data_IF_146620061334
#
_entry.id   IF_146620061334
#
_cell.length_a   1.000
_cell.length_b   1.000
_cell.length_c   1.000
_cell.angle_alpha   90.00
_cell.angle_beta   90.00
_cell.angle_gamma   90.00
#
_symmetry.space_group_name_H-M   'P 1'
#
loop_
_entity.id
_entity.type
_entity.pdbx_description
1 polymer ?
#
# COMPACT_ATOMS: atom_id res chain seq x y z
N UNK A 1 2.58 -15.10 -39.49
CA UNK A 1 2.34 -15.54 -38.47
C UNK A 1 2.99 -14.53 -37.29
N UNK A 2 2.83 -13.88 -36.89
CA UNK A 2 3.50 -13.08 -35.83
C UNK A 2 3.32 -12.98 -34.27
N UNK A 3 3.89 -14.02 -33.49
CA UNK A 3 3.33 -14.04 -32.56
C UNK A 3 4.13 -13.01 -31.46
N UNK A 4 2.78 -11.95 -31.41
CA UNK A 4 3.32 -10.76 -30.10
C UNK A 4 3.24 -11.35 -28.75
N UNK A 5 4.30 -11.21 -28.36
CA UNK A 5 4.56 -11.67 -27.14
C UNK A 5 4.05 -10.38 -26.08
N UNK A 6 2.91 -9.95 -25.67
CA UNK A 6 2.61 -9.10 -24.16
C UNK A 6 3.00 -9.32 -23.09
N UNK A 7 3.76 -8.53 -22.61
CA UNK A 7 4.79 -8.70 -21.78
C UNK A 7 3.13 -7.75 -20.53
N UNK A 8 2.85 -9.14 -19.80
CA UNK A 8 1.73 -8.51 -18.90
C UNK A 8 2.72 -7.58 -17.79
N UNK A 9 2.68 -6.37 -17.81
CA UNK A 9 3.05 -5.77 -17.10
C UNK A 9 3.13 -5.57 -15.73
N UNK A 10 4.26 -6.01 -14.87
CA UNK A 10 4.50 -4.93 -13.95
C UNK A 10 5.19 -3.82 -14.21
N UNK A 11 5.41 -2.64 -13.73
CA UNK A 11 6.29 -1.46 -13.52
C UNK A 11 7.90 -2.34 -13.83
N UNK A 12 8.52 -1.18 -14.89
CA UNK A 12 9.97 -1.71 -14.81
C UNK A 12 10.60 -1.48 -13.66
N UNK A 13 10.96 -2.24 -13.14
CA UNK A 13 12.09 -1.98 -12.10
C UNK A 13 13.39 -1.56 -12.27
N UNK A 14 14.02 -0.30 -12.19
CA UNK A 14 14.93 0.00 -12.69
C UNK A 14 16.19 -0.74 -11.14
N UNK A 15 16.72 -1.64 -11.64
CA UNK A 15 18.04 -2.29 -10.68
C UNK A 15 19.41 -2.26 -11.27
N UNK A 16 20.44 -1.69 -10.20
CA UNK A 16 21.71 -1.08 -10.25
C UNK A 16 22.42 -2.61 -10.04
N UNK A 17 23.52 -3.32 -10.50
CA UNK A 17 23.63 -4.44 -9.68
C UNK A 17 25.42 -3.73 -9.51
N UNK A 18 25.87 -3.31 -8.68
CA UNK A 18 27.30 -2.48 -7.94
C UNK A 18 28.48 -3.86 -7.96
N UNK A 19 27.88 -5.10 -7.60
CA UNK A 19 28.62 -5.76 -7.64
C UNK A 19 30.03 -6.21 -8.40
N UNK A 20 30.90 -6.58 -7.97
CA UNK A 20 32.22 -6.72 -9.04
C UNK A 20 31.92 -8.25 -9.40
N UNK A 21 32.27 -8.58 -10.79
CA UNK A 21 32.60 -10.08 -11.21
C UNK A 21 31.64 -11.39 -11.12
N UNK A 22 29.97 -10.59 -11.33
CA UNK A 22 29.26 -11.01 -11.40
C UNK A 22 28.79 -12.01 -13.15
N UNK A 23 28.50 -12.88 -12.60
CA UNK A 23 27.91 -13.58 -14.28
C UNK A 23 26.97 -13.21 -14.93
N UNK A 24 26.19 -13.14 -16.29
CA UNK A 24 24.98 -12.90 -16.39
C UNK A 24 23.82 -13.47 -15.79
N UNK A 25 24.50 -14.83 -15.41
CA UNK A 25 23.43 -16.20 -14.67
C UNK A 25 23.20 -15.46 -13.86
N UNK A 26 23.90 -14.79 -12.42
CA UNK A 26 23.98 -14.95 -11.34
C UNK A 26 22.97 -13.55 -11.41
N UNK A 27 23.41 -12.37 -12.54
CA UNK A 27 22.54 -11.32 -12.31
C UNK A 27 20.74 -11.36 -12.71
N UNK A 28 20.74 -12.68 -13.78
CA UNK A 28 19.41 -13.03 -13.68
C UNK A 28 19.05 -13.33 -12.76
N UNK A 29 19.15 -14.39 -12.06
CA UNK A 29 18.83 -15.06 -10.93
C UNK A 29 18.48 -14.07 -9.67
N UNK A 30 19.08 -13.10 -9.30
CA UNK A 30 18.75 -12.40 -8.33
C UNK A 30 18.02 -11.07 -9.04
N UNK A 31 17.96 -11.23 -10.16
CA UNK A 31 16.53 -9.65 -10.63
C UNK A 31 15.36 -10.85 -10.85
N UNK A 32 15.39 -12.44 -11.28
CA UNK A 32 14.07 -12.82 -10.92
C UNK A 32 13.33 -13.13 -9.22
N UNK A 33 14.31 -13.17 -8.47
CA UNK A 33 13.93 -13.05 -7.25
C UNK A 33 13.62 -12.12 -6.36
N UNK A 34 14.32 -10.67 -6.99
CA UNK A 34 13.93 -9.68 -6.91
C UNK A 34 12.28 -9.03 -7.04
N UNK A 35 12.03 -9.35 -8.59
CA UNK A 35 11.36 -8.77 -9.14
C UNK A 35 9.85 -10.01 -8.38
N UNK A 36 10.26 -11.55 -8.19
CA UNK A 36 9.10 -12.28 -7.78
C UNK A 36 8.77 -11.28 -6.55
N UNK A 37 9.67 -11.21 -5.33
CA UNK A 37 9.29 -10.97 -4.05
C UNK A 37 8.53 -9.62 -3.59
N UNK A 38 9.12 -8.21 -4.74
CA UNK A 38 8.41 -7.26 -5.14
C UNK A 38 7.09 -7.67 -5.74
N UNK A 39 6.37 -9.00 -6.41
CA UNK A 39 5.18 -8.64 -7.14
C UNK A 39 4.17 -9.28 -5.69
N UNK A 40 4.99 -10.19 -4.75
CA UNK A 40 4.56 -10.87 -3.52
C UNK A 40 4.01 -9.97 -2.43
N UNK A 41 5.04 -8.81 -2.71
CA UNK A 41 4.94 -7.67 -1.48
C UNK A 41 3.61 -6.80 -1.83
N UNK A 42 3.61 -6.37 -3.37
CA UNK A 42 2.55 -5.43 -3.97
C UNK A 42 0.92 -6.50 -3.45
N UNK A 43 1.44 -7.63 -3.92
CA UNK A 43 -0.27 -8.52 -3.58
C UNK A 43 -0.49 -8.66 -1.96
N UNK A 44 0.40 -8.58 -1.20
CA UNK A 44 0.20 -8.26 0.51
C UNK A 44 -0.42 -6.80 0.36
N UNK A 45 0.12 -5.82 -0.05
CA UNK A 45 0.18 -4.53 0.54
C UNK A 45 -1.14 -3.76 0.13
N UNK A 46 -1.93 -4.78 -0.41
CA UNK A 46 -3.28 -4.63 -1.31
C UNK A 46 -4.41 -5.00 0.17
N UNK A 47 -3.85 -5.83 0.58
CA UNK A 47 -5.06 -6.58 1.42
C UNK A 47 -4.47 -5.85 3.09
N UNK A 48 -3.34 -4.92 3.59
CA UNK A 48 -3.37 -4.55 4.98
C UNK A 48 -3.13 -2.90 5.28
N UNK A 49 -4.11 -2.23 4.16
CA UNK A 49 -4.00 -0.86 5.04
C UNK A 49 -5.35 -0.89 5.48
N UNK A 50 -5.08 -1.07 6.73
CA UNK A 50 -6.93 -0.76 7.71
C UNK A 50 -6.92 0.78 7.48
N UNK A 51 -8.30 0.36 6.82
CA UNK A 51 -9.08 2.06 6.75
C UNK A 51 -9.29 2.74 7.84
N UNK A 52 -8.80 4.16 8.26
CA UNK A 52 -9.16 4.47 9.50
C UNK A 52 -10.45 4.47 9.65
N UNK A 53 -10.92 3.81 10.89
CA UNK A 53 -12.61 4.18 11.03
C UNK A 53 -12.79 5.61 11.29
N UNK A 54 -14.61 5.79 11.25
CA UNK A 54 -14.39 7.51 11.43
C UNK A 54 -14.21 7.96 12.97
N UNK A 55 -14.48 6.76 13.92
CA UNK A 55 -13.90 7.00 15.07
C UNK A 55 -12.27 7.59 15.55
N UNK A 56 -11.11 6.74 14.32
CA UNK A 56 -9.68 7.17 14.74
C UNK A 56 -9.72 8.38 13.59
N UNK A 57 -10.73 9.16 12.97
CA UNK A 57 -10.48 9.77 12.26
C UNK A 57 -9.61 11.10 13.03
N UNK A 58 -8.57 12.15 12.56
CA UNK A 58 -7.98 13.02 13.05
C UNK A 58 -9.10 14.34 12.99
N UNK A 59 -10.29 14.60 12.57
CA UNK A 59 -11.48 15.38 12.38
C UNK A 59 -12.11 14.92 13.47
N UNK A 60 -12.31 14.45 14.60
CA UNK A 60 -12.78 14.20 15.72
C UNK A 60 -12.08 14.94 16.68
N UNK A 61 -10.73 15.42 16.84
CA UNK A 61 -9.78 15.68 17.32
C UNK A 61 -10.40 17.29 17.40
N UNK A 62 -11.41 17.96 16.08
CA UNK A 62 -11.48 19.40 16.41
C UNK A 62 -13.14 19.50 16.68
N UNK A 63 -13.44 18.54 16.95
CA UNK A 63 -14.99 18.38 17.79
C UNK A 63 -14.82 18.68 19.20
N UNK A 64 -15.65 19.83 19.89
CA UNK A 64 -16.27 20.03 20.84
C UNK A 64 -16.81 18.96 22.27
N UNK A 65 -16.49 18.34 22.98
CA UNK A 65 -16.93 18.06 23.79
C UNK A 65 -18.40 18.17 24.10
N UNK A 66 -19.18 17.10 23.79
CA UNK A 66 -20.81 17.44 23.91
C UNK A 66 -20.51 17.72 25.93
N UNK A 67 -21.28 18.45 26.44
CA UNK A 67 -21.37 19.15 28.09
C UNK A 67 -22.90 18.23 28.36
N UNK A 68 -22.66 17.17 28.74
CA UNK A 68 -23.34 16.18 29.75
C UNK A 68 -24.04 16.62 30.59
N UNK A 69 -25.25 17.21 31.10
CA UNK A 69 -25.91 17.71 32.78
C UNK A 69 -27.63 17.82 32.23
N UNK A 70 -27.75 18.20 33.30
CA UNK A 70 -29.60 18.37 33.25
C UNK A 70 -29.81 19.46 32.29
N UNK A 71 -30.69 19.46 31.33
CA UNK A 71 -31.06 20.82 30.76
C UNK A 71 -30.26 21.17 29.36
N UNK A 72 -29.18 20.24 29.00
CA UNK A 72 -28.13 20.04 27.87
C UNK A 72 -28.67 19.16 26.87
N UNK A 73 -29.93 18.32 26.97
CA UNK A 73 -29.81 17.32 25.54
C UNK A 73 -31.26 17.89 25.33
N UNK A 74 -31.95 19.18 25.75
CA UNK A 74 -32.91 19.47 25.60
C UNK A 74 -33.20 20.45 23.86
N UNK A 75 -31.91 20.32 22.66
CA UNK A 75 -31.45 20.71 21.66
C UNK A 75 -31.84 19.50 20.54
N UNK A 76 -32.23 18.29 21.25
CA UNK A 76 -33.03 17.10 20.31
C UNK A 76 -33.95 16.76 19.72
N UNK A 77 -34.81 17.70 20.63
CA UNK A 77 -36.15 17.27 20.66
C UNK A 77 -37.11 18.74 20.04
N UNK A 78 -36.52 19.23 19.04
CA UNK A 78 -37.45 20.33 18.51
C UNK A 78 -37.10 20.16 17.04
#
# INVERSE_FOLDING_TARGET
MAEQNTSEGGAPVDLRILSRGITPEEAAAVTAVLVAAVAEEAEHAAVDKPVPSEWASPRRALRRPIEVGPGRWTHSVR
#
